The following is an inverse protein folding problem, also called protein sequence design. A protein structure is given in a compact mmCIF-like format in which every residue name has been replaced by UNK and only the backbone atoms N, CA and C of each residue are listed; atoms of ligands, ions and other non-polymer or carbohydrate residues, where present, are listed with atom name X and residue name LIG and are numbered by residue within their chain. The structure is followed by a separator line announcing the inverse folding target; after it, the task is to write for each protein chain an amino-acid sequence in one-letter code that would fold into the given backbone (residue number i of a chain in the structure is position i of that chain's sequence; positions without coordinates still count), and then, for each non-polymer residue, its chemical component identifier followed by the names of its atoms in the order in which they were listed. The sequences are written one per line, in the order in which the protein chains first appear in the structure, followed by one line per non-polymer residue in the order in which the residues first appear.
data_IF_082100536660
#
_entry.id   IF_082100536660
#
_cell.length_a   1.000
_cell.length_b   1.000
_cell.length_c   1.000
_cell.angle_alpha   90.00
_cell.angle_beta   90.00
_cell.angle_gamma   90.00
#
_symmetry.space_group_name_H-M   'P 1'
#
loop_
_entity.id
_entity.type
_entity.pdbx_description
1 polymer ?
#
# COMPACT_ATOMS: atom_id res chain seq x y z
N UNK A 1 -27.12 48.36 -19.57
CA UNK A 1 -26.49 49.11 -20.28
C UNK A 1 -25.19 48.61 -20.00
N UNK A 2 -23.92 47.98 -21.02
CA UNK A 2 -22.69 47.79 -21.11
C UNK A 2 -22.17 49.26 -20.43
N UNK A 3 -21.55 50.01 -19.74
CA UNK A 3 -20.15 51.19 -19.03
C UNK A 3 -19.42 50.11 -19.93
N UNK A 4 -18.86 50.30 -21.15
CA UNK A 4 -17.66 50.30 -21.46
C UNK A 4 -16.55 51.51 -21.12
N UNK A 5 -16.02 51.27 -19.85
CA UNK A 5 -14.83 51.94 -19.07
C UNK A 5 -13.71 51.97 -20.22
N UNK A 6 -13.33 53.28 -20.73
CA UNK A 6 -12.27 53.47 -21.45
C UNK A 6 -11.41 54.06 -20.50
N UNK A 7 -9.60 52.51 -20.44
CA UNK A 7 -8.60 53.26 -19.85
C UNK A 7 -8.32 53.93 -20.30
N UNK A 8 -7.77 55.13 -19.71
CA UNK A 8 -6.72 56.16 -20.59
C UNK A 8 -5.56 56.64 -19.31
N UNK A 9 -4.11 57.03 -19.73
CA UNK A 9 -2.99 57.26 -19.30
C UNK A 9 -3.07 58.26 -19.78
N UNK A 10 -3.18 59.34 -19.14
CA UNK A 10 -2.91 61.15 -19.01
C UNK A 10 -1.70 61.41 -18.59
N UNK A 11 -0.84 62.40 -19.32
CA UNK A 11 0.75 63.05 -19.02
C UNK A 11 0.38 64.55 -18.99
N UNK A 12 0.27 64.98 -18.17
CA UNK A 12 -0.27 66.82 -18.27
C UNK A 12 1.44 67.42 -18.02
N UNK A 13 1.43 68.72 -18.66
CA UNK A 13 2.20 69.44 -18.46
C UNK A 13 2.05 70.80 -18.60
N UNK A 14 3.37 71.66 -17.94
CA UNK A 14 2.50 73.05 -17.70
C UNK A 14 3.91 73.63 -19.28
N UNK A 15 2.86 74.72 -20.18
CA UNK A 15 3.61 75.17 -21.26
C UNK A 15 2.94 76.58 -21.58
N UNK A 16 4.08 77.24 -22.22
CA UNK A 16 3.74 78.89 -22.47
C UNK A 16 3.16 78.50 -23.63
N UNK A 17 1.43 78.97 -24.13
CA UNK A 17 0.81 79.43 -25.27
C UNK A 17 0.40 80.46 -25.78
N UNK A 18 1.65 81.48 -26.62
CA UNK A 18 1.01 82.51 -26.66
C UNK A 18 1.08 83.40 -25.31
N UNK A 19 2.33 83.37 -24.52
CA UNK A 19 2.59 84.26 -23.63
C UNK A 19 1.88 83.96 -22.34
N UNK A 20 1.32 82.84 -22.30
CA UNK A 20 0.10 82.55 -20.68
C UNK A 20 0.62 81.19 -20.50
N UNK A 21 0.65 80.80 -19.35
CA UNK A 21 0.75 79.64 -18.73
C UNK A 21 -0.55 78.81 -19.05
N UNK A 22 -0.10 77.35 -19.75
CA UNK A 22 -1.32 76.52 -20.66
C UNK A 22 -1.44 75.52 -19.79
N UNK A 23 -1.95 74.25 -19.79
CA UNK A 23 -1.64 72.55 -19.20
C UNK A 23 -1.75 71.92 -20.45
N UNK A 24 -0.79 71.33 -21.30
CA UNK A 24 -0.87 70.56 -22.39
C UNK A 24 -1.02 69.10 -21.72
N UNK A 25 -2.29 68.39 -21.84
CA UNK A 25 -2.81 67.19 -21.36
C UNK A 25 -2.49 66.39 -22.76
N UNK A 26 -2.11 65.32 -22.64
CA UNK A 26 -1.81 64.07 -23.79
C UNK A 26 -2.26 62.90 -22.97
N UNK A 27 -3.36 62.71 -23.66
CA UNK A 27 -4.44 60.88 -23.13
C UNK A 27 -3.97 60.47 -24.39
N UNK A 28 -3.57 59.14 -23.79
CA UNK A 28 -3.62 57.96 -24.40
C UNK A 28 -4.80 56.46 -24.16
N UNK A 29 -5.41 55.84 -25.36
CA UNK A 29 -6.36 55.18 -24.67
C UNK A 29 -5.39 53.41 -24.21
N UNK A 30 -5.29 53.13 -23.58
CA UNK A 30 -4.71 51.54 -23.20
C UNK A 30 -5.86 50.57 -22.85
N UNK A 31 -6.94 50.84 -23.20
CA UNK A 31 -7.76 49.94 -22.70
C UNK A 31 -7.69 48.38 -23.73
N UNK A 32 -6.93 48.51 -24.59
CA UNK A 32 -6.64 47.02 -25.42
C UNK A 32 -5.56 46.67 -24.35
N UNK A 33 -4.68 47.17 -24.24
CA UNK A 33 -3.54 46.71 -23.42
C UNK A 33 -3.67 46.55 -21.86
N UNK A 34 -4.74 47.15 -21.30
CA UNK A 34 -5.29 46.49 -19.74
C UNK A 34 -6.44 45.31 -20.15
N UNK A 35 -6.96 45.34 -21.27
CA UNK A 35 -7.86 44.16 -21.33
C UNK A 35 -6.94 42.62 -21.43
N UNK A 36 -5.65 42.74 -22.57
CA UNK A 36 -4.65 41.80 -22.51
C UNK A 36 -4.25 41.57 -21.20
N UNK A 37 -4.02 42.49 -20.44
CA UNK A 37 -3.20 42.17 -19.00
C UNK A 37 -4.16 41.07 -17.94
N UNK A 38 -5.47 41.57 -18.05
CA UNK A 38 -6.79 41.30 -17.15
C UNK A 38 -6.94 40.04 -17.34
N UNK A 39 -7.31 39.94 -19.26
CA UNK A 39 -7.61 38.39 -19.08
C UNK A 39 -6.15 37.26 -19.07
N UNK A 40 -4.87 37.83 -19.37
CA UNK A 40 -3.73 36.92 -18.82
C UNK A 40 -3.35 36.48 -17.56
N UNK A 41 -3.70 37.42 -16.92
CA UNK A 41 -3.84 37.50 -15.49
C UNK A 41 -4.75 36.22 -15.09
N UNK A 42 -6.50 36.40 -15.39
CA UNK A 42 -7.52 35.51 -14.97
C UNK A 42 -7.08 34.25 -15.74
N UNK A 43 -6.50 34.10 -17.04
CA UNK A 43 -6.09 32.83 -17.40
C UNK A 43 -5.05 32.14 -16.51
N UNK A 44 -3.87 33.12 -16.06
CA UNK A 44 -2.90 32.32 -15.02
C UNK A 44 -3.58 32.24 -13.56
N UNK A 45 -4.24 33.07 -13.26
CA UNK A 45 -5.10 32.26 -11.66
C UNK A 45 -5.69 30.92 -12.04
N UNK A 46 -6.64 31.19 -13.12
CA UNK A 46 -7.06 29.74 -13.24
C UNK A 46 -6.40 28.33 -13.40
N UNK A 47 -5.58 28.36 -14.44
CA UNK A 47 -4.41 27.34 -14.62
C UNK A 47 -4.01 26.81 -13.18
N UNK A 48 -3.39 27.85 -11.97
CA UNK A 48 -3.30 28.05 -10.70
C UNK A 48 -4.43 27.10 -10.41
N UNK A 49 -5.73 27.41 -9.85
CA UNK A 49 -6.53 26.65 -9.08
C UNK A 49 -6.85 25.92 -9.91
N UNK A 50 -6.88 25.22 -10.75
CA UNK A 50 -6.63 23.93 -11.33
C UNK A 50 -5.91 22.76 -11.47
N UNK A 51 -4.50 23.62 -10.87
CA UNK A 51 -3.58 22.68 -10.38
C UNK A 51 -3.81 22.38 -8.76
N UNK A 52 -4.09 23.84 -8.24
CA UNK A 52 -4.44 23.20 -6.74
C UNK A 52 -5.84 22.69 -6.46
N UNK A 53 -6.43 22.35 -6.92
CA UNK A 53 -7.77 21.64 -6.97
C UNK A 53 -7.69 19.80 -7.50
N UNK A 54 -6.47 19.97 -7.66
CA UNK A 54 -5.66 18.17 -7.98
C UNK A 54 -5.63 17.93 -6.34
N UNK A 55 -6.36 16.40 -6.45
CA UNK A 55 -6.02 15.70 -5.25
C UNK A 55 -4.60 15.48 -4.99
N UNK A 56 -3.79 15.09 -6.47
CA UNK A 56 -2.80 14.05 -6.35
C UNK A 56 -1.46 15.56 -6.44
N UNK A 57 -0.26 15.38 -5.89
CA UNK A 57 0.62 16.25 -5.55
C UNK A 57 1.28 15.98 -7.16
N UNK A 58 1.09 17.43 -7.59
CA UNK A 58 1.89 18.05 -8.61
C UNK A 58 3.23 19.00 -8.33
N UNK A 59 4.13 18.44 -8.87
CA UNK A 59 5.75 19.73 -9.13
C UNK A 59 6.05 19.55 -10.05
N UNK A 60 6.55 21.04 -11.05
CA UNK A 60 6.86 21.54 -11.98
C UNK A 60 7.97 21.70 -11.82
N UNK A 61 9.26 21.54 -12.60
CA UNK A 61 10.94 21.97 -12.47
C UNK A 61 11.43 22.96 -13.79
N UNK A 62 12.38 23.55 -13.73
CA UNK A 62 13.20 23.64 -15.06
C UNK A 62 13.81 22.69 -15.68
N UNK A 63 14.96 23.49 -16.09
CA UNK A 63 15.59 22.22 -17.05
C UNK A 63 16.77 21.30 -16.39
N UNK A 64 17.16 22.07 -15.53
CA UNK A 64 18.19 21.66 -14.07
C UNK A 64 17.78 20.81 -13.16
N UNK A 65 16.51 20.50 -13.51
CA UNK A 65 15.72 19.76 -12.30
C UNK A 65 15.31 20.50 -11.23
N UNK A 66 15.56 22.16 -11.07
CA UNK A 66 15.07 22.62 -9.68
C UNK A 66 13.15 22.77 -10.03
N UNK A 67 12.57 22.94 -8.78
CA UNK A 67 11.23 23.16 -8.29
C UNK A 67 11.25 24.25 -8.92
N UNK A 68 10.15 25.23 -9.01
CA UNK A 68 9.69 26.12 -9.99
C UNK A 68 7.99 26.30 -9.43
N UNK A 69 7.20 25.33 -9.07
CA UNK A 69 6.04 24.96 -8.53
C UNK A 69 5.90 23.62 -7.61
N UNK A 70 4.90 23.62 -6.78
CA UNK A 70 4.56 22.54 -5.94
C UNK A 70 2.80 23.29 -5.91
N UNK A 71 1.91 22.50 -5.67
CA UNK A 71 0.85 22.47 -5.67
C UNK A 71 0.49 21.76 -3.85
N UNK A 72 -0.70 22.14 -3.56
CA UNK A 72 -1.07 22.19 -1.91
C UNK A 72 -0.87 20.48 -1.41
N UNK A 73 -1.81 19.42 -2.44
CA UNK A 73 -1.10 18.48 -2.57
C UNK A 73 -0.14 17.50 -2.14
N UNK A 74 0.86 18.50 -3.25
CA UNK A 74 1.74 17.79 -3.23
C UNK A 74 3.49 18.42 -1.57
N UNK A 75 2.59 20.03 -1.35
CA UNK A 75 3.08 20.03 -0.12
C UNK A 75 2.73 19.60 1.48
N UNK A 76 1.52 18.57 1.14
CA UNK A 76 1.01 17.83 2.41
C UNK A 76 1.70 16.44 2.11
N UNK A 77 2.08 15.66 1.15
CA UNK A 77 2.51 14.72 1.07
C UNK A 77 4.02 14.78 1.36
N UNK A 78 4.50 16.19 1.16
CA UNK A 78 6.24 15.47 0.92
C UNK A 78 6.58 16.55 2.48
N UNK A 79 5.31 17.43 3.13
CA UNK A 79 5.53 17.99 4.84
C UNK A 79 6.60 19.71 4.29
N UNK A 80 6.74 19.98 3.52
CA UNK A 80 7.59 20.93 2.64
C UNK A 80 6.62 22.13 2.02
N UNK A 81 6.43 23.16 2.30
CA UNK A 81 5.79 24.33 1.87
C UNK A 81 6.71 24.83 0.62
N UNK A 82 5.81 25.16 -0.41
CA UNK A 82 6.23 25.62 -1.94
C UNK A 82 7.61 26.87 -2.01
N UNK A 83 7.32 27.45 -1.17
CA UNK A 83 8.30 28.23 -0.88
C UNK A 83 9.72 27.99 -0.11
N UNK A 84 9.73 27.31 0.43
CA UNK A 84 10.90 26.30 0.89
C UNK A 84 11.79 25.40 -0.22
N UNK A 85 11.02 24.45 -0.76
CA UNK A 85 11.16 23.96 -2.09
C UNK A 85 11.73 24.62 -3.08
N UNK A 86 10.71 25.73 -3.02
CA UNK A 86 11.52 26.43 -4.96
C UNK A 86 13.14 26.77 -4.62
N UNK A 87 13.51 26.38 -6.27
CA UNK A 87 14.79 25.94 -6.24
C UNK A 87 15.85 24.75 -5.84
N UNK A 88 15.30 24.13 -4.93
CA UNK A 88 15.66 23.07 -4.34
C UNK A 88 15.53 21.26 -5.55
N UNK A 89 16.16 20.43 -5.31
CA UNK A 89 16.06 19.45 -6.87
C UNK A 89 14.93 18.30 -5.82
N UNK A 90 14.02 17.49 -6.59
CA UNK A 90 13.21 16.49 -5.54
C UNK A 90 13.75 16.05 -4.75
N UNK A 91 15.49 15.28 -5.58
CA UNK A 91 16.21 14.67 -4.48
C UNK A 91 16.35 14.75 -3.03
N UNK A 92 16.29 16.36 -3.15
CA UNK A 92 16.57 17.11 -1.58
C UNK A 92 15.67 17.02 -0.50
N UNK A 93 14.28 16.72 -1.22
CA UNK A 93 13.07 17.14 -0.39
C UNK A 93 12.73 15.38 0.10
N UNK A 94 13.08 14.41 -0.77
CA UNK A 94 12.54 13.08 -0.53
C UNK A 94 13.03 11.71 -1.23
N UNK A 95 13.30 10.75 -0.77
CA UNK A 95 13.73 9.51 -1.49
C UNK A 95 12.65 8.66 -1.76
N UNK A 96 13.10 8.14 -2.89
CA UNK A 96 12.13 7.05 -3.81
C UNK A 96 12.56 5.85 -3.49
N UNK A 97 12.15 4.63 -2.94
CA UNK A 97 12.80 2.84 -2.37
C UNK A 97 11.71 2.40 -2.96
N UNK A 98 12.16 1.39 -3.95
CA UNK A 98 11.10 -0.16 -3.48
C UNK A 98 10.71 -0.17 -2.28
N UNK A 99 9.37 -1.02 -2.62
CA UNK A 99 8.67 -1.37 -1.04
C UNK A 99 9.34 -2.97 -0.95
N UNK A 100 9.63 -3.94 -1.52
CA UNK A 100 10.35 -4.84 -1.55
C UNK A 100 11.65 -4.69 -1.16
N UNK A 101 12.43 -4.14 -1.32
CA UNK A 101 13.73 -4.47 -1.33
C UNK A 101 14.69 -3.41 -0.52
N UNK A 102 13.86 -1.92 -0.69
CA UNK A 102 14.21 -1.07 0.16
C UNK A 102 15.24 0.11 -1.20
N UNK A 103 15.55 -1.03 -2.13
CA UNK A 103 16.07 -0.46 -3.15
C UNK A 103 15.49 1.12 -3.20
N UNK A 104 16.81 2.36 -3.09
CA UNK A 104 16.80 3.28 -4.14
C UNK A 104 16.61 3.48 -5.80
N UNK A 105 15.07 4.00 -6.01
CA UNK A 105 14.56 4.15 -7.19
C UNK A 105 15.37 4.90 -8.15
N UNK A 106 16.28 6.33 -7.15
CA UNK A 106 16.61 7.05 -8.15
C UNK A 106 15.95 8.36 -8.28
N UNK A 107 16.49 9.62 -9.13
CA UNK A 107 15.48 10.85 -8.89
C UNK A 107 14.39 10.60 -10.24
N UNK A 108 13.51 10.91 -10.33
CA UNK A 108 12.24 10.81 -11.67
C UNK A 108 12.64 12.06 -12.37
N UNK A 109 12.78 13.08 -12.04
CA UNK A 109 13.04 14.44 -12.97
C UNK A 109 14.16 13.83 -13.31
N UNK A 110 15.46 13.69 -13.08
CA UNK A 110 16.81 13.74 -13.68
C UNK A 110 16.87 12.18 -14.74
N UNK A 111 15.81 11.25 -13.97
CA UNK A 111 16.11 10.47 -15.46
C UNK A 111 14.55 10.64 -16.23
N UNK A 112 13.67 11.52 -16.08
CA UNK A 112 12.80 11.78 -17.30
C UNK A 112 13.55 13.03 -18.33
N UNK A 113 13.98 14.15 -17.83
CA UNK A 113 14.93 15.29 -18.55
C UNK A 113 16.36 14.46 -19.50
N UNK A 114 16.85 13.72 -19.07
CA UNK A 114 17.86 12.61 -19.38
C UNK A 114 17.40 11.92 -20.50
N UNK A 115 16.49 10.76 -20.54
CA UNK A 115 15.68 10.24 -21.31
C UNK A 115 15.09 10.54 -22.33
N UNK A 116 14.58 12.00 -21.96
CA UNK A 116 13.27 12.77 -22.82
C UNK A 116 12.09 12.32 -23.24
N UNK A 117 11.69 11.59 -22.63
CA UNK A 117 10.14 10.79 -21.94
C UNK A 117 10.24 10.66 -21.10
N UNK A 118 8.44 10.27 -20.91
CA UNK A 118 8.05 10.15 -19.43
C UNK A 118 8.68 9.12 -18.68
N UNK A 119 8.58 8.42 -17.80
CA UNK A 119 9.11 8.31 -17.25
C UNK A 119 8.05 8.12 -15.68
N UNK A 120 7.66 6.26 -15.26
CA UNK A 120 6.93 6.03 -14.28
C UNK A 120 8.00 5.08 -13.42
N UNK A 121 7.83 5.42 -11.86
CA UNK A 121 8.61 4.80 -11.04
C UNK A 121 8.01 3.50 -10.75
N UNK A 122 7.12 3.19 -11.11
CA UNK A 122 6.29 1.83 -10.90
C UNK A 122 5.74 1.81 -9.67
N UNK A 123 4.62 0.54 -9.47
CA UNK A 123 3.39 0.30 -8.21
C UNK A 123 3.90 0.19 -7.15
N UNK A 124 5.37 0.30 -6.78
CA UNK A 124 6.01 -0.54 -5.49
C UNK A 124 6.71 0.84 -4.92
N UNK A 125 6.60 1.60 -6.11
CA UNK A 125 7.64 2.96 -5.01
C UNK A 125 7.20 3.55 -3.79
N UNK A 126 8.30 3.97 -3.08
CA UNK A 126 7.52 4.01 -1.24
C UNK A 126 8.07 5.70 -1.77
N UNK A 127 8.11 6.65 -1.37
CA UNK A 127 8.74 8.17 -0.87
C UNK A 127 8.84 8.31 0.63
N UNK A 128 9.82 8.47 1.00
CA UNK A 128 10.67 8.97 2.44
C UNK A 128 10.69 10.44 2.51
N UNK A 129 9.93 11.10 2.79
CA UNK A 129 10.38 12.11 3.55
C UNK A 129 11.64 12.44 4.21
N UNK A 130 12.56 13.60 4.12
CA UNK A 130 13.95 13.85 4.77
C UNK A 130 14.13 13.55 5.97
N UNK A 131 12.87 14.08 6.61
CA UNK A 131 12.64 13.83 8.26
C UNK A 131 12.68 12.28 8.64
N UNK A 132 12.34 11.81 7.60
CA UNK A 132 12.60 10.28 8.23
C UNK A 132 10.97 9.32 9.25
N UNK A 133 10.09 10.59 9.46
CA UNK A 133 8.92 10.24 10.07
C UNK A 133 7.54 9.76 8.98
N UNK A 134 7.44 10.15 8.04
CA UNK A 134 6.58 10.03 6.90
C UNK A 134 6.93 9.21 5.92
N UNK A 135 6.43 7.93 5.40
CA UNK A 135 6.78 6.67 4.67
C UNK A 135 5.26 7.17 3.73
N UNK A 136 5.08 7.15 2.79
CA UNK A 136 4.10 7.02 1.69
C UNK A 136 4.37 5.79 0.36
N UNK A 137 3.27 5.65 -0.03
CA UNK A 137 3.30 4.42 -0.62
C UNK A 137 2.68 5.45 -2.44
N UNK A 138 3.56 5.65 -2.93
CA UNK A 138 2.94 6.48 -4.30
C UNK A 138 3.31 6.02 -5.46
N UNK A 139 2.21 6.48 -6.74
CA UNK A 139 2.01 5.86 -8.31
C UNK A 139 3.09 7.66 -8.18
N UNK A 140 4.05 7.34 -8.51
CA UNK A 140 4.86 8.56 -9.36
C UNK A 140 4.97 8.45 -11.16
N UNK A 141 4.98 9.72 -11.53
CA UNK A 141 5.38 10.12 -13.12
C UNK A 141 5.80 11.17 -13.75
N UNK A 142 7.21 10.86 -13.58
CA UNK A 142 7.87 12.44 -14.39
C UNK A 142 7.37 12.11 -15.86
N UNK A 143 7.23 13.56 -16.17
CA UNK A 143 6.78 13.79 -17.66
C UNK A 143 7.43 14.78 -18.24
N UNK A 144 8.38 15.14 -19.65
CA UNK A 144 8.87 16.43 -19.91
C UNK A 144 7.72 17.73 -20.37
N UNK A 145 8.34 18.46 -20.03
CA UNK A 145 7.07 19.66 -20.89
C UNK A 145 8.14 20.36 -21.90
N UNK A 146 7.42 20.68 -22.85
CA UNK A 146 7.74 20.89 -23.92
C UNK A 146 7.30 22.47 -24.42
N UNK A 147 7.96 22.72 -24.59
CA UNK A 147 8.46 24.82 -25.53
C UNK A 147 7.90 24.58 -26.58
N UNK A 148 7.68 25.49 -27.23
CA UNK A 148 7.01 25.94 -28.43
C UNK A 148 7.90 25.67 -29.74
N UNK A 149 9.33 25.31 -29.24
CA UNK A 149 10.32 24.20 -30.54
C UNK A 149 10.30 23.14 -30.24
N UNK A 150 9.76 22.29 -29.33
CA UNK A 150 9.67 20.94 -28.81
C UNK A 150 10.83 20.92 -28.10
N UNK A 151 11.39 22.03 -27.85
CA UNK A 151 12.63 21.63 -26.87
C UNK A 151 11.60 21.83 -25.66
N UNK A 152 12.26 21.02 -24.63
CA UNK A 152 12.45 20.42 -23.16
C UNK A 152 12.71 21.93 -22.08
N UNK A 153 11.59 22.30 -21.28
CA UNK A 153 11.16 23.52 -20.78
C UNK A 153 11.57 23.17 -19.31
N UNK A 154 11.73 21.72 -18.99
CA UNK A 154 11.31 21.30 -17.81
C UNK A 154 10.70 19.99 -17.34
N UNK A 155 10.54 19.43 -16.66
CA UNK A 155 9.28 18.44 -15.81
C UNK A 155 8.33 18.45 -15.30
N UNK A 156 7.10 17.75 -15.41
CA UNK A 156 6.37 17.53 -14.42
C UNK A 156 6.20 16.47 -13.78
N UNK A 157 6.12 16.30 -12.49
CA UNK A 157 5.76 15.14 -11.69
C UNK A 157 4.79 15.39 -11.12
N UNK A 158 3.82 14.21 -11.44
CA UNK A 158 2.54 13.72 -10.84
C UNK A 158 2.61 12.53 -9.55
N UNK A 159 2.15 12.60 -8.06
CA UNK A 159 2.56 11.47 -7.83
C UNK A 159 0.93 11.51 -6.95
N UNK A 160 0.71 10.32 -6.78
CA UNK A 160 -0.34 9.82 -6.06
C UNK A 160 -0.52 8.98 -5.21
N UNK A 161 -1.26 9.44 -3.62
CA UNK A 161 -0.61 8.46 -2.78
C UNK A 161 -1.33 7.28 -2.76
N UNK A 162 -0.92 6.32 -2.61
CA UNK A 162 -1.98 4.94 -2.55
C UNK A 162 -1.75 4.12 -1.37
N UNK A 163 -1.55 4.60 -0.22
CA UNK A 163 -1.25 3.97 0.96
C UNK A 163 -2.26 3.20 1.47
N UNK A 164 -3.52 4.14 1.34
CA UNK A 164 -4.91 3.23 1.84
C UNK A 164 -5.24 2.21 0.95
N UNK A 165 -5.22 2.58 -0.10
CA UNK A 165 -5.42 1.70 -1.80
C UNK A 165 -4.35 0.22 -1.32
N UNK A 166 -3.32 0.23 -1.18
CA UNK A 166 -2.50 -0.50 -0.74
C UNK A 166 -2.52 -1.87 0.91
N UNK A 167 -2.85 -0.61 1.81
CA UNK A 167 -3.05 -1.20 2.97
C UNK A 167 -4.80 -2.19 2.82
N UNK A 168 -5.39 -1.31 2.33
CA UNK A 168 -6.86 -2.45 1.70
C UNK A 168 -6.50 -3.42 1.02
N UNK A 169 -5.75 -3.49 0.00
CA UNK A 169 -5.53 -4.55 -0.77
C UNK A 169 -4.23 -5.73 0.10
N UNK A 170 -3.72 -5.48 0.56
CA UNK A 170 -2.83 -6.57 1.73
C UNK A 170 -2.97 -6.79 2.65
N UNK A 171 -4.87 -6.11 3.30
CA UNK A 171 -5.78 -6.98 4.02
C UNK A 171 -6.56 -7.67 3.54
N UNK A 172 -7.09 -7.10 1.91
CA UNK A 172 -7.88 -8.67 1.30
C UNK A 172 -7.10 -9.53 1.05
N UNK A 173 -5.82 -9.00 0.72
CA UNK A 173 -5.04 -10.29 0.40
C UNK A 173 -4.85 -11.35 1.23
N UNK A 174 -4.36 -10.96 2.83
CA UNK A 174 -4.38 -11.79 4.05
C UNK A 174 -5.76 -12.47 4.60
N UNK A 175 -6.69 -11.57 3.93
CA UNK A 175 -7.68 -12.30 4.56
C UNK A 175 -8.61 -13.09 3.64
N UNK A 176 -8.00 -13.30 2.59
CA UNK A 176 -8.03 -14.33 1.45
C UNK A 176 -7.48 -15.64 2.05
N UNK A 177 -6.14 -15.64 2.47
CA UNK A 177 -5.46 -16.98 2.37
C UNK A 177 -5.47 -16.80 4.45
N UNK A 178 -5.68 -16.24 5.10
CA UNK A 178 -5.94 -16.48 6.50
C UNK A 178 -7.21 -16.14 7.30
N UNK A 179 -7.30 -17.00 8.24
CA UNK A 179 -8.15 -17.35 9.23
C UNK A 179 -8.08 -15.96 10.20
N UNK A 180 -9.24 -14.80 10.05
CA UNK A 180 -8.94 -13.77 10.93
C UNK A 180 -9.16 -14.26 12.60
N UNK A 181 -9.66 -14.99 13.11
CA UNK A 181 -9.48 -15.01 14.60
C UNK A 181 -8.39 -15.34 14.85
N UNK A 182 -7.90 -16.60 14.24
CA UNK A 182 -6.53 -17.57 14.67
C UNK A 182 -4.87 -16.80 14.08
N UNK A 183 -5.40 -15.95 12.88
CA UNK A 183 -4.06 -15.85 11.72
C UNK A 183 -3.36 -16.56 11.30
N UNK A 184 -3.86 -18.36 11.49
CA UNK A 184 -3.61 -19.40 10.53
C UNK A 184 -4.22 -19.30 9.38
N UNK A 185 -3.41 -19.72 8.19
CA UNK A 185 -3.80 -19.85 6.76
C UNK A 185 -5.34 -20.55 7.08
N UNK A 186 -6.16 -20.33 6.29
CA UNK A 186 -7.98 -20.55 6.28
C UNK A 186 -8.06 -21.65 5.54
N UNK A 187 -9.04 -22.38 5.75
CA UNK A 187 -9.33 -23.78 5.24
C UNK A 187 -9.00 -23.59 3.07
N UNK A 188 -9.25 -22.52 2.68
CA UNK A 188 -8.76 -22.52 1.29
C UNK A 188 -7.29 -22.22 0.54
N UNK A 189 -6.75 -21.84 1.49
CA UNK A 189 -4.69 -21.70 1.53
C UNK A 189 -4.43 -23.26 1.84
N UNK A 190 -5.10 -23.71 2.96
CA UNK A 190 -4.35 -25.33 3.71
C UNK A 190 -4.82 -25.82 2.18
N UNK A 191 -5.81 -26.08 1.77
CA UNK A 191 -6.36 -27.03 0.90
C UNK A 191 -5.31 -26.85 -0.43
N UNK A 192 -5.39 -25.50 -1.01
CA UNK A 192 -4.14 -25.37 -1.99
C UNK A 192 -2.54 -25.46 -2.05
N UNK A 193 -2.28 -25.17 -0.45
CA UNK A 193 -0.91 -25.93 -0.09
C UNK A 193 -1.23 -27.33 0.16
N UNK A 194 -2.19 -27.94 0.24
CA UNK A 194 -1.74 -29.51 0.30
C UNK A 194 -2.20 -30.32 -1.31
N UNK A 195 -2.55 -29.54 -2.12
CA UNK A 195 -2.23 -29.66 -3.36
C UNK A 195 -1.26 -29.48 -4.11
N UNK A 196 -0.50 -28.75 -3.56
CA UNK A 196 0.84 -28.62 -4.08
C UNK A 196 2.14 -29.05 -3.61
N UNK A 197 1.56 -29.99 -2.22
CA UNK A 197 2.15 -31.12 -1.83
C UNK A 197 2.00 -32.24 -2.38
N UNK A 198 1.19 -32.73 -2.64
CA UNK A 198 0.81 -34.03 -3.15
C UNK A 198 1.30 -33.89 -4.43
N UNK A 199 1.66 -32.76 -5.74
CA UNK A 199 2.00 -32.60 -6.94
C UNK A 199 3.43 -33.05 -6.48
N UNK A 200 4.31 -32.50 -5.49
CA UNK A 200 5.45 -33.02 -5.38
C UNK A 200 5.64 -34.19 -4.73
N UNK A 201 4.80 -34.85 -4.04
CA UNK A 201 5.10 -35.88 -3.62
C UNK A 201 5.05 -37.13 -5.13
N UNK A 202 4.17 -36.59 -5.78
CA UNK A 202 4.15 -37.66 -7.30
C UNK A 202 5.08 -37.35 -8.05
N UNK A 203 5.79 -35.69 -8.12
CA UNK A 203 7.09 -35.89 -9.04
C UNK A 203 8.28 -35.84 -8.49
N UNK A 204 8.51 -36.31 -7.28
CA UNK A 204 9.84 -36.14 -6.61
C UNK A 204 10.25 -37.58 -5.89
N UNK A 205 9.27 -38.12 -5.54
CA UNK A 205 8.87 -39.68 -4.73
C UNK A 205 8.95 -39.21 -3.57
N UNK A 206 8.73 -37.93 -3.06
CA UNK A 206 8.79 -37.31 -1.97
C UNK A 206 7.94 -37.72 -0.66
N UNK A 207 8.02 -37.65 0.39
CA UNK A 207 6.45 -38.15 1.45
C UNK A 207 6.53 -36.93 2.73
N UNK A 208 5.23 -36.28 2.30
CA UNK A 208 4.70 -35.31 3.38
C UNK A 208 3.76 -35.92 3.97
N UNK A 209 3.28 -34.91 5.09
CA UNK A 209 2.15 -35.85 5.98
C UNK A 209 1.18 -34.78 6.54
N UNK A 210 0.24 -35.28 6.79
CA UNK A 210 -1.02 -34.32 6.73
C UNK A 210 -1.79 -34.67 8.23
N UNK A 211 -2.47 -34.06 9.41
CA UNK A 211 -2.63 -33.65 10.36
C UNK A 211 -4.12 -33.21 10.16
N UNK A 212 -5.37 -33.88 10.11
CA UNK A 212 -6.63 -33.19 10.81
C UNK A 212 -6.74 -33.80 12.05
N UNK A 213 -7.22 -31.84 12.92
CA UNK A 213 -7.14 -31.65 14.38
C UNK A 213 -8.55 -31.57 14.57
N UNK A 214 -9.25 -31.88 15.97
CA UNK A 214 -10.38 -31.59 16.28
C UNK A 214 -10.52 -31.12 17.51
N UNK A 215 -10.73 -30.22 18.38
CA UNK A 215 -10.48 -29.85 19.53
C UNK A 215 -11.83 -30.57 20.63
N UNK A 216 -11.55 -31.57 21.36
CA UNK A 216 -12.31 -31.94 22.49
C UNK A 216 -13.36 -31.15 22.82
N UNK A 217 -14.32 -31.42 23.07
CA UNK A 217 -15.18 -30.21 24.11
C UNK A 217 -15.40 -28.82 24.19
N UNK A 218 -14.86 -28.45 22.55
CA UNK A 218 -14.89 -27.15 22.98
C UNK A 218 -16.40 -26.28 22.62
N UNK A 219 -17.37 -27.39 22.13
CA UNK A 219 -18.71 -26.79 22.71
C UNK A 219 -18.84 -26.40 23.75
N UNK A 220 -18.54 -27.09 25.01
CA UNK A 220 -18.55 -26.83 26.02
C UNK A 220 -18.46 -25.53 26.81
N UNK A 221 -17.28 -25.46 26.37
CA UNK A 221 -16.50 -24.27 26.69
C UNK A 221 -17.37 -22.82 26.01
N UNK A 222 -18.03 -22.72 25.10
CA UNK A 222 -19.42 -22.02 24.09
C UNK A 222 -20.42 -22.16 25.01
N UNK A 223 -20.79 -22.98 25.63
CA UNK A 223 -22.13 -23.40 26.16
C UNK A 223 -22.16 -22.44 27.31
N UNK A 224 -20.93 -22.87 28.16
CA UNK A 224 -20.84 -22.53 29.56
C UNK A 224 -20.11 -20.97 29.84
N UNK A 225 -19.31 -20.22 28.76
CA UNK A 225 -18.79 -19.02 28.85
C UNK A 225 -19.29 -18.25 27.72
N UNK A 226 -19.29 -18.67 26.82
CA UNK A 226 -20.03 -18.12 25.56
C UNK A 226 -19.07 -17.86 24.45
N UNK A 227 -19.06 -17.39 22.94
CA UNK A 227 -17.96 -17.24 22.09
C UNK A 227 -17.16 -17.02 22.42
N UNK A 228 -17.05 -15.54 22.98
CA UNK A 228 -16.05 -14.77 23.28
C UNK A 228 -14.61 -15.48 23.88
N UNK A 229 -15.15 -16.37 25.22
CA UNK A 229 -14.24 -17.23 25.61
C UNK A 229 -14.05 -18.54 24.34
N UNK A 230 -14.55 -18.93 23.36
CA UNK A 230 -14.50 -19.89 22.88
C UNK A 230 -13.16 -19.51 21.32
N UNK A 231 -13.74 -18.27 21.12
CA UNK A 231 -12.67 -17.69 20.12
C UNK A 231 -11.19 -17.02 20.59
N UNK A 232 -11.43 -16.90 22.25
CA UNK A 232 -10.02 -16.78 22.74
C UNK A 232 -9.33 -17.84 22.88
N UNK A 233 -9.77 -19.00 23.39
CA UNK A 233 -9.52 -20.67 23.35
C UNK A 233 -8.57 -21.16 21.98
N UNK A 234 -9.64 -20.49 20.79
CA UNK A 234 -9.08 -20.54 19.56
C UNK A 234 -7.51 -20.25 19.26
N UNK A 235 -7.57 -19.16 19.57
CA UNK A 235 -6.33 -18.18 19.20
C UNK A 235 -5.16 -18.75 19.98
N UNK A 236 -5.57 -19.20 21.19
CA UNK A 236 -4.22 -19.60 22.03
C UNK A 236 -3.78 -20.97 22.05
N UNK A 237 -4.87 -21.99 21.21
CA UNK A 237 -4.86 -23.48 20.77
C UNK A 237 -4.15 -22.87 19.42
N UNK A 238 -4.72 -22.24 18.40
CA UNK A 238 -3.66 -21.92 16.97
C UNK A 238 -1.85 -21.69 17.49
N UNK A 239 -1.81 -20.71 18.60
CA UNK A 239 -0.31 -20.67 19.00
C UNK A 239 0.26 -21.64 19.48
N UNK A 240 0.03 -22.69 20.30
CA UNK A 240 0.22 -24.41 20.91
C UNK A 240 0.82 -25.27 19.47
N UNK A 241 -0.70 -25.04 18.46
CA UNK A 241 0.10 -25.74 17.60
C UNK A 241 0.87 -25.66 17.46
N UNK A 242 0.57 -24.24 16.41
CA UNK A 242 1.96 -23.53 15.58
C UNK A 242 3.00 -23.38 16.22
N UNK A 243 3.61 -23.37 17.37
CA UNK A 243 4.74 -23.58 18.46
C UNK A 243 5.34 -25.09 18.30
N UNK A 244 4.99 -26.22 17.55
CA UNK A 244 4.92 -27.60 17.83
C UNK A 244 5.45 -28.15 16.12
N UNK A 245 5.41 -27.15 15.31
CA UNK A 245 6.17 -27.69 13.68
C UNK A 245 7.07 -26.22 13.70
N UNK A 246 7.55 -26.87 12.38
CA UNK A 246 8.78 -25.64 11.70
C UNK A 246 8.18 -24.46 10.71
N UNK A 247 9.12 -23.68 10.85
CA UNK A 247 8.25 -22.19 9.79
C UNK A 247 8.00 -22.44 8.21
N UNK A 248 8.64 -24.05 8.08
CA UNK A 248 8.74 -24.39 6.49
C UNK A 248 7.37 -25.55 6.48
N UNK A 249 6.23 -26.01 7.86
CA UNK A 249 5.45 -26.43 8.12
C UNK A 249 4.23 -25.21 7.66
N UNK A 250 3.18 -26.33 7.49
CA UNK A 250 1.69 -24.99 7.22
C UNK A 250 0.71 -25.79 8.48
N UNK A 251 0.40 -24.46 8.73
CA UNK A 251 -1.11 -24.98 10.03
C UNK A 251 -2.05 -24.13 9.73
N UNK A 252 -3.15 -24.80 9.49
CA UNK A 252 -4.35 -23.94 8.94
C UNK A 252 -5.48 -24.30 9.56
N UNK A 253 -6.62 -23.23 10.17
CA UNK A 253 -8.15 -23.54 10.83
C UNK A 253 -8.83 -23.52 9.36
N UNK A 254 -9.56 -25.19 9.90
CA UNK A 254 -10.35 -26.02 8.45
C UNK A 254 -12.13 -25.10 8.91
N UNK A 255 -12.12 -24.94 10.15
CA UNK A 255 -13.40 -24.20 9.88
C UNK A 255 -13.84 -24.57 11.66
N UNK A 256 -14.47 -24.07 12.65
CA UNK A 256 -15.25 -24.16 13.88
C UNK A 256 -14.21 -24.76 14.74
N UNK A 257 -13.98 -25.37 15.35
CA UNK A 257 -12.65 -26.10 16.21
C UNK A 257 -12.15 -27.15 15.30
N UNK A 258 -11.89 -27.23 14.35
CA UNK A 258 -11.06 -27.87 13.31
C UNK A 258 -9.84 -26.92 12.87
N UNK A 259 -8.21 -27.65 12.78
CA UNK A 259 -7.10 -27.66 12.31
C UNK A 259 -6.60 -28.54 11.85
N UNK A 260 -5.56 -27.80 10.53
CA UNK A 260 -4.84 -28.71 9.76
C UNK A 260 -3.50 -28.34 10.02
N UNK A 261 -2.65 -29.73 10.00
CA UNK A 261 -1.18 -29.24 10.08
C UNK A 261 -0.72 -30.26 8.41
N UNK A 262 0.30 -29.48 7.61
CA UNK A 262 0.87 -29.47 6.57
C UNK A 262 2.87 -29.94 6.90
N UNK A 263 3.19 -31.23 7.02
CA UNK A 263 4.38 -31.31 7.41
C UNK A 263 5.24 -31.64 6.40
N UNK A 264 6.05 -31.00 5.84
CA UNK A 264 7.14 -30.98 4.18
C UNK A 264 8.09 -31.97 4.54
N UNK A 265 8.09 -33.30 3.79
CA UNK A 265 9.30 -33.73 3.80
C UNK A 265 9.24 -34.42 5.36
N UNK A 266 8.09 -34.76 5.82
CA UNK A 266 8.29 -35.11 7.35
C UNK A 266 8.30 -36.82 7.36
N UNK A 267 9.31 -37.52 7.85
CA UNK A 267 9.02 -39.21 8.38
C UNK A 267 7.88 -39.43 9.32
N UNK A 268 7.22 -40.86 9.21
CA UNK A 268 6.06 -40.94 10.16
C UNK A 268 6.69 -40.63 11.45
N UNK A 269 7.70 -41.16 11.55
CA UNK A 269 8.24 -41.45 13.26
C UNK A 269 8.06 -39.76 13.48
N UNK A 270 8.65 -39.12 13.05
CA UNK A 270 8.64 -37.72 13.27
C UNK A 270 7.81 -36.83 13.49
N UNK A 271 6.58 -37.56 12.62
CA UNK A 271 5.32 -36.88 12.36
C UNK A 271 3.91 -37.42 13.50
N UNK A 272 4.48 -38.77 14.17
CA UNK A 272 3.66 -38.92 14.88
C UNK A 272 4.33 -38.29 16.50
N UNK A 273 5.84 -38.48 16.58
CA UNK A 273 6.37 -37.49 17.96
C UNK A 273 5.83 -35.97 17.90
N UNK A 274 5.73 -34.82 16.59
CA UNK A 274 4.83 -33.97 16.47
C UNK A 274 3.60 -34.12 17.21
N UNK A 275 2.71 -35.02 16.61
CA UNK A 275 1.53 -35.25 16.96
C UNK A 275 1.12 -35.45 18.40
N UNK A 276 2.19 -36.26 19.09
CA UNK A 276 2.07 -36.46 20.66
C UNK A 276 2.19 -35.09 21.16
N UNK A 277 3.43 -34.65 20.89
CA UNK A 277 3.86 -33.11 21.20
C UNK A 277 2.74 -32.24 21.43
N UNK A 278 2.02 -32.14 19.97
CA UNK A 278 1.17 -31.06 19.85
C UNK A 278 -0.19 -31.68 21.29
N UNK A 279 -0.54 -33.08 21.23
CA UNK A 279 -1.72 -33.52 22.33
C UNK A 279 -1.35 -33.29 23.68
N UNK A 280 -0.25 -33.21 23.82
CA UNK A 280 0.33 -32.64 25.36
C UNK A 280 0.58 -31.68 25.95
N UNK A 281 0.89 -30.71 25.01
CA UNK A 281 0.64 -29.28 24.84
C UNK A 281 -0.62 -28.53 25.20
N UNK A 282 -1.34 -29.52 24.33
CA UNK A 282 -2.67 -28.76 24.91
C UNK A 282 -3.26 -29.58 25.59
N UNK A 283 -2.87 -31.00 26.17
CA UNK A 283 -3.62 -31.47 27.37
C UNK A 283 -3.10 -30.67 28.63
N UNK A 284 -1.75 -30.37 28.82
CA UNK A 284 -1.28 -29.69 30.08
C UNK A 284 -1.63 -28.71 30.04
N UNK A 285 -2.30 -27.71 28.89
CA UNK A 285 -2.87 -26.46 28.66
C UNK A 285 -3.90 -26.01 29.60
N UNK A 286 -4.16 -25.35 30.40
CA UNK A 286 -5.38 -24.29 31.36
C UNK A 286 -6.17 -23.72 30.59
N UNK A 287 -7.06 -23.82 29.99
CA UNK A 287 -7.95 -22.24 29.64
C UNK A 287 -8.37 -22.07 31.00
N UNK A 288 -8.40 -20.92 31.13
CA UNK A 288 -8.86 -19.53 32.68
C UNK A 288 -10.04 -18.87 31.83
N UNK A 289 -10.67 -18.42 31.84
CA UNK A 289 -11.77 -17.45 31.33
C UNK A 289 -12.73 -16.98 32.92
N UNK A 290 -12.62 -15.71 32.96
CA UNK A 290 -12.58 -15.45 34.46
C UNK A 290 -12.75 -16.33 35.61
N UNK A 291 -13.51 -17.14 36.11
CA UNK A 291 -13.40 -17.81 37.44
C UNK A 291 -13.33 -19.34 36.84
N UNK A 292 -13.43 -19.77 35.88
CA UNK A 292 -13.79 -20.90 35.28
C UNK A 292 -12.17 -21.31 34.77
N UNK A 293 -11.89 -22.70 35.03
CA UNK A 293 -10.81 -23.48 34.60
C UNK A 293 -11.10 -24.32 33.46
N UNK A 294 -10.74 -24.76 32.77
CA UNK A 294 -11.12 -26.02 31.69
C UNK A 294 -9.83 -26.56 31.17
N UNK A 295 -9.80 -27.68 30.97
CA UNK A 295 -9.23 -28.89 30.28
C UNK A 295 -9.88 -29.41 29.24
N UNK A 296 -8.91 -29.15 27.99
CA UNK A 296 -9.33 -29.51 26.74
C UNK A 296 -8.13 -30.49 26.58
N UNK A 297 -8.81 -31.27 25.39
CA UNK A 297 -8.10 -32.32 24.41
C UNK A 297 -7.86 -32.33 22.85
N UNK A 298 -7.28 -32.96 22.24
CA UNK A 298 -7.46 -32.63 20.99
C UNK A 298 -7.18 -34.02 20.20
N UNK A 299 -8.09 -34.14 19.17
CA UNK A 299 -7.76 -35.68 18.82
C UNK A 299 -7.05 -35.37 17.00
N UNK A 300 -6.13 -35.88 16.80
CA UNK A 300 -5.25 -35.86 15.52
C UNK A 300 -5.75 -37.16 14.98
N UNK A 301 -5.96 -37.11 13.31
CA UNK A 301 -5.62 -38.17 12.58
C UNK A 301 -4.59 -37.72 11.85
N UNK A 302 -3.35 -38.56 11.33
CA UNK A 302 -2.42 -38.83 10.51
C UNK A 302 -2.82 -39.61 9.34
N UNK A 303 -2.29 -38.76 8.54
CA UNK A 303 -1.88 -39.31 6.88
C UNK A 303 -0.73 -38.92 6.12
N UNK A 304 -0.16 -40.08 6.04
CA UNK A 304 1.05 -39.79 4.60
C UNK A 304 0.24 -39.57 3.53
N UNK A 305 0.73 -38.32 2.65
CA UNK A 305 0.76 -38.03 1.38
C UNK A 305 2.46 -38.35 0.41
N UNK A 306 1.68 -39.75 -0.42
CA UNK A 306 3.01 -40.12 -1.11
C UNK A 306 2.47 -40.09 -2.99
N UNK A 307 3.23 -40.66 -3.62
CA UNK A 307 2.44 -40.71 -4.99
C UNK A 307 1.42 -42.01 -5.27
N UNK A 308 1.47 -42.56 -4.21
CA UNK A 308 0.11 -43.47 -4.17
C UNK A 308 -1.42 -42.57 -3.41
N UNK A 309 -0.95 -41.56 -2.83
CA UNK A 309 -1.83 -40.97 -2.74
C UNK A 309 -3.26 -40.62 -3.78
N UNK A 310 -4.77 -40.51 -3.41
CA UNK A 310 -5.88 -40.11 -3.93
C UNK A 310 -5.74 -38.95 -4.87
N UNK A 311 -7.41 -38.70 -4.52
CA UNK A 311 -7.47 -36.71 -4.97
C UNK A 311 -7.46 -36.48 -3.17
N UNK A 312 -7.18 -34.79 -3.94
CA UNK A 312 -7.53 -33.99 -1.92
C UNK A 312 -8.41 -34.62 -1.37
N UNK A 313 -9.75 -34.90 -1.64
CA UNK A 313 -10.85 -35.17 -1.45
C UNK A 313 -10.29 -36.56 -0.19
N UNK A 314 -9.96 -37.60 -0.76
CA UNK A 314 -9.47 -38.37 -0.67
C UNK A 314 -9.19 -38.39 0.71
N UNK A 315 -7.90 -37.58 0.72
CA UNK A 315 -6.30 -37.39 1.53
C UNK A 315 -7.33 -37.10 2.69
N UNK A 316 -7.94 -35.76 2.79
CA UNK A 316 -8.58 -35.11 3.87
C UNK A 316 -9.39 -35.97 4.45
N UNK A 317 -10.35 -36.69 3.63
CA UNK A 317 -11.60 -37.56 4.66
C UNK A 317 -11.01 -39.11 5.21
N UNK A 318 -9.78 -39.50 4.48
CA UNK A 318 -8.75 -40.21 5.65
C UNK A 318 -8.19 -39.61 6.64
N UNK A 319 -7.72 -38.28 6.53
CA UNK A 319 -7.28 -37.72 7.56
C UNK A 319 -8.36 -37.51 9.02
N UNK A 320 -9.51 -36.83 8.40
CA UNK A 320 -10.89 -36.24 9.20
C UNK A 320 -11.55 -38.11 9.67
N UNK A 321 -11.03 -39.02 9.46
CA UNK A 321 -11.67 -40.23 9.78
C UNK A 321 -10.55 -41.18 10.43
N UNK A 322 -9.03 -40.72 10.81
CA UNK A 322 -8.31 -41.61 11.63
C UNK A 322 -7.76 -41.03 12.94
#
# INVERSE_FOLDING_TARGET
GNQTGLWVETQSATIDFRGHPAILTIARDVSYRKSLEVSLSRSKRQAQYTLESIAEGVITTDNDGRIDYMNLAAEALIGTNRDAAAGHRIGELFTLVDDADRRPLGDPVERCLSMRRRVNMGRRAVMLTEDGEHEHSVDLTASPVRGPSNSISGAVVVFHDVSELRGLTRKMSYQATHDPLTGLINRREFERRLDEAMDTAHAEETAHMLFYMDLDRFKAVNDSCGHMAGDNMLREVAALIKDQVRDSDFVGRLGGDEFGALLIGCPIDKARQIATDICNAIADYRFVWKDKIFNIGISVGLVEISHASGSLQDVMSAADSA
#
